data_IF_274956341609
#
_entry.id   IF_274956341609
#
_cell.length_a   1.000
_cell.length_b   1.000
_cell.length_c   1.000
_cell.angle_alpha   90.00
_cell.angle_beta   90.00
_cell.angle_gamma   90.00
#
_symmetry.space_group_name_H-M   'P 1'
#
loop_
_entity.id
_entity.type
_entity.pdbx_description
1 polymer ?
#
# COMPACT_ATOMS: atom_id res chain seq x y z
N UNK A 1 -17.78 -6.78 -11.58
CA UNK A 1 -18.06 -5.75 -12.21
C UNK A 1 -18.24 -6.63 -13.56
N UNK A 2 -18.98 -6.34 -14.36
CA UNK A 2 -18.85 -6.41 -15.84
C UNK A 2 -19.01 -5.13 -16.69
N UNK A 3 -18.73 -5.02 -18.13
CA UNK A 3 -18.53 -4.57 -19.18
C UNK A 3 -19.89 -4.32 -20.12
N UNK A 4 -21.06 -3.54 -19.92
CA UNK A 4 -22.21 -3.63 -20.86
C UNK A 4 -21.55 -2.70 -22.20
N UNK A 5 -22.56 -2.37 -23.16
CA UNK A 5 -22.78 -1.69 -24.56
C UNK A 5 -21.91 -0.17 -24.13
N UNK A 6 -22.69 0.39 -23.30
CA UNK A 6 -23.06 1.80 -23.25
C UNK A 6 -22.43 2.37 -21.28
N UNK A 7 -21.98 1.46 -20.43
CA UNK A 7 -21.80 1.28 -18.87
C UNK A 7 -20.92 0.19 -18.42
N UNK A 8 -20.08 0.12 -17.27
CA UNK A 8 -20.26 -0.63 -16.54
C UNK A 8 -20.86 -1.02 -15.03
N UNK A 9 -21.42 -2.32 -15.08
CA UNK A 9 -21.98 -2.99 -13.66
C UNK A 9 -21.07 -2.95 -12.71
N UNK A 10 -21.80 -2.41 -12.04
CA UNK A 10 -21.11 -3.01 -10.44
C UNK A 10 -22.05 -3.83 -9.24
N UNK A 11 -21.97 -4.86 -8.85
CA UNK A 11 -21.89 -5.30 -7.81
C UNK A 11 -21.13 -5.78 -6.15
N UNK A 12 -22.37 -4.93 -5.42
CA UNK A 12 -21.06 -4.71 -4.16
C UNK A 12 -21.61 -5.88 -3.47
N UNK A 13 -20.88 -6.41 -1.94
CA UNK A 13 -20.86 -7.25 -1.61
C UNK A 13 -22.04 -7.08 -0.75
N UNK A 14 -22.65 -6.24 -0.31
CA UNK A 14 -23.81 -5.93 0.16
C UNK A 14 -24.92 -6.32 -0.91
N UNK A 15 -24.83 -6.62 -2.10
CA UNK A 15 -26.19 -6.63 -2.91
C UNK A 15 -26.34 -5.72 -3.59
N UNK A 16 -25.83 -4.57 -3.62
CA UNK A 16 -26.14 -3.11 -4.49
C UNK A 16 -25.73 -3.21 -5.70
N UNK A 17 -26.33 -2.17 -6.65
CA UNK A 17 -26.06 -2.03 -8.17
C UNK A 17 -25.61 -1.15 -8.79
N UNK A 18 -24.81 -0.81 -8.94
CA UNK A 18 -24.50 0.92 -9.41
C UNK A 18 -24.15 0.18 -11.06
N UNK A 19 -23.97 1.39 -11.68
CA UNK A 19 -23.38 1.59 -13.03
C UNK A 19 -23.21 2.83 -13.57
N UNK A 20 -22.57 3.19 -14.68
CA UNK A 20 -21.43 4.21 -14.89
C UNK A 20 -21.16 4.06 -16.50
N UNK A 21 -20.95 5.39 -17.03
CA UNK A 21 -20.38 5.27 -18.20
C UNK A 21 -18.89 5.62 -18.65
N UNK A 22 -18.66 6.28 -17.28
CA UNK A 22 -17.51 6.22 -16.71
C UNK A 22 -16.59 5.65 -15.60
N UNK A 23 -15.69 5.11 -15.82
CA UNK A 23 -15.09 4.69 -14.56
C UNK A 23 -13.61 4.82 -14.26
N UNK A 24 -13.27 5.36 -13.14
CA UNK A 24 -12.06 5.97 -12.78
C UNK A 24 -11.43 4.33 -11.63
N UNK A 25 -10.42 3.90 -11.88
CA UNK A 25 -9.98 3.01 -11.13
C UNK A 25 -8.62 3.31 -10.24
N UNK A 26 -8.81 3.97 -9.18
CA UNK A 26 -7.99 4.11 -7.82
C UNK A 26 -7.67 3.42 -6.80
N UNK A 27 -8.13 1.91 -7.07
CA UNK A 27 -8.40 0.96 -5.55
C UNK A 27 -6.61 0.80 -5.18
N UNK A 28 -5.88 1.39 -5.55
CA UNK A 28 -4.60 0.89 -5.09
C UNK A 28 -4.02 -0.24 -5.15
N UNK A 29 -3.45 -0.91 -4.38
CA UNK A 29 -3.61 -2.28 -4.49
C UNK A 29 -4.22 -3.44 -4.89
N UNK A 30 -5.39 -2.42 -5.14
CA UNK A 30 -6.42 -3.43 -5.82
C UNK A 30 -6.67 -3.52 -7.21
N UNK A 31 -5.89 -2.47 -7.58
CA UNK A 31 -5.99 -2.18 -8.79
C UNK A 31 -5.93 -3.81 -10.51
N UNK A 32 -4.68 -4.11 -10.20
CA UNK A 32 -5.08 -5.43 -11.03
C UNK A 32 -6.07 -6.26 -10.72
N UNK A 33 -6.80 -6.60 -9.62
CA UNK A 33 -8.07 -7.67 -9.04
C UNK A 33 -8.93 -6.82 -9.86
N UNK A 34 -8.99 -5.30 -9.87
CA UNK A 34 -10.12 -5.14 -11.12
C UNK A 34 -9.94 -5.11 -12.41
N UNK A 35 -8.32 -5.08 -12.40
CA UNK A 35 -8.11 -5.70 -14.06
C UNK A 35 -8.28 -6.60 -14.62
N UNK A 36 -8.49 -7.95 -13.70
CA UNK A 36 -8.38 -9.31 -13.89
C UNK A 36 -10.47 -9.31 -14.05
N UNK A 37 -11.27 -8.73 -13.20
CA UNK A 37 -12.31 -8.79 -13.03
C UNK A 37 -12.60 -8.37 -14.76
N UNK A 38 -12.25 -7.54 -15.75
CA UNK A 38 -13.04 -7.19 -16.56
C UNK A 38 -11.95 -7.80 -18.08
N UNK A 39 -10.79 -8.77 -17.72
CA UNK A 39 -9.59 -9.53 -18.65
C UNK A 39 -9.00 -7.81 -18.84
N UNK A 40 -9.02 -6.85 -18.66
CA UNK A 40 -7.62 -5.72 -18.81
C UNK A 40 -6.37 -6.19 -18.58
N UNK A 41 -5.20 -5.65 -19.35
CA UNK A 41 -4.01 -6.40 -18.87
C UNK A 41 -3.46 -5.42 -17.80
N UNK A 42 -2.69 -6.36 -17.00
CA UNK A 42 -2.04 -6.09 -15.82
C UNK A 42 -1.25 -4.84 -15.83
N UNK A 43 -1.17 -3.92 -15.05
CA UNK A 43 0.09 -3.21 -14.91
C UNK A 43 1.08 -4.06 -13.88
N UNK A 44 2.59 -3.66 -14.04
CA UNK A 44 3.59 -4.65 -14.01
C UNK A 44 4.04 -3.90 -12.68
N UNK A 45 2.98 -4.54 -11.07
CA UNK A 45 3.57 -4.17 -10.07
C UNK A 45 4.04 -5.48 -9.12
N UNK A 46 5.00 -4.93 -8.02
CA UNK A 46 5.39 -5.85 -7.65
C UNK A 46 3.94 -5.27 -6.02
N UNK A 47 3.92 -6.06 -5.07
CA UNK A 47 3.71 -6.12 -4.18
C UNK A 47 4.10 -6.18 -2.31
N UNK A 48 4.84 -5.45 -1.83
CA UNK A 48 5.19 -5.24 -0.28
C UNK A 48 4.43 -5.66 0.48
N UNK A 49 4.46 -6.89 1.47
CA UNK A 49 3.81 -6.74 2.66
C UNK A 49 4.20 -6.05 3.64
N UNK A 50 3.90 -4.49 4.03
CA UNK A 50 4.38 -3.96 5.11
C UNK A 50 3.82 -3.75 6.08
N UNK A 51 4.79 -3.34 6.98
CA UNK A 51 4.37 -2.90 8.76
C UNK A 51 4.84 -1.76 9.01
N UNK A 52 3.89 -1.33 9.48
CA UNK A 52 3.81 0.29 9.83
C UNK A 52 3.92 0.20 11.83
N UNK A 53 4.64 0.28 12.81
CA UNK A 53 4.39 0.23 13.79
C UNK A 53 4.11 1.76 13.98
N UNK A 54 3.30 1.78 15.39
CA UNK A 54 2.87 2.80 16.21
C UNK A 54 3.45 2.76 17.44
N UNK A 55 4.09 3.66 17.99
CA UNK A 55 4.89 3.89 19.00
C UNK A 55 4.93 4.83 20.00
N UNK A 56 5.33 4.62 21.32
CA UNK A 56 4.96 6.00 21.97
C UNK A 56 6.50 6.59 22.10
N UNK A 57 6.80 7.42 22.51
CA UNK A 57 8.46 8.46 22.37
C UNK A 57 8.58 9.25 23.61
N UNK A 58 9.95 9.78 24.13
CA UNK A 58 10.10 10.54 25.46
C UNK A 58 9.25 12.23 24.85
N UNK A 59 8.90 12.57 25.86
CA UNK A 59 8.24 13.98 26.10
C UNK A 59 8.62 15.21 24.76
N UNK A 60 10.12 15.02 25.03
CA UNK A 60 10.94 16.28 24.25
C UNK A 60 10.98 15.81 23.06
N UNK A 61 10.43 14.89 22.13
CA UNK A 61 10.34 14.54 20.84
C UNK A 61 8.64 14.54 20.42
N UNK A 62 7.97 14.46 21.23
CA UNK A 62 6.31 14.26 21.11
C UNK A 62 5.78 14.79 19.84
N UNK A 63 6.36 15.94 19.31
CA UNK A 63 5.58 16.97 18.22
C UNK A 63 6.72 16.79 17.00
N UNK A 64 7.60 16.33 17.07
CA UNK A 64 8.67 15.84 16.26
C UNK A 64 8.91 15.05 15.29
N UNK A 65 8.73 15.37 14.04
CA UNK A 65 8.78 14.52 12.99
C UNK A 65 10.64 14.58 12.73
N UNK A 66 11.02 13.03 12.60
CA UNK A 66 12.24 12.87 12.07
C UNK A 66 12.42 11.79 10.66
N UNK A 67 12.89 12.26 10.06
CA UNK A 67 13.59 11.25 8.81
C UNK A 67 14.68 11.48 8.28
N UNK A 68 15.72 10.69 8.10
CA UNK A 68 16.94 10.26 8.29
C UNK A 68 16.81 9.83 6.51
N UNK A 69 17.38 10.82 5.82
CA UNK A 69 17.31 10.37 4.49
C UNK A 69 19.16 10.08 4.21
N UNK A 70 19.62 9.32 3.01
CA UNK A 70 20.70 9.02 2.60
C UNK A 70 21.22 8.28 3.66
N UNK A 71 21.02 6.68 2.70
CA UNK A 71 22.09 5.76 3.93
C UNK A 71 20.51 4.85 4.57
N UNK A 72 20.88 4.13 5.82
CA UNK A 72 19.99 3.23 6.09
C UNK A 72 18.84 3.99 6.97
N UNK A 73 17.94 4.23 5.93
CA UNK A 73 16.80 5.46 6.21
C UNK A 73 15.76 5.09 7.43
N UNK A 74 15.54 6.22 7.98
CA UNK A 74 14.44 5.53 9.08
C UNK A 74 13.48 6.70 9.14
N UNK A 75 12.13 6.81 9.39
CA UNK A 75 11.54 7.72 9.72
C UNK A 75 10.57 7.30 10.58
N UNK A 76 10.19 8.60 12.02
CA UNK A 76 9.50 8.47 13.17
C UNK A 76 8.90 9.81 13.49
N UNK A 77 7.94 9.30 12.72
CA UNK A 77 6.77 10.56 12.48
C UNK A 77 5.39 11.02 13.24
N UNK A 78 4.87 11.79 14.17
CA UNK A 78 3.84 12.18 14.86
C UNK A 78 2.51 11.14 13.81
N UNK A 79 1.91 10.39 14.40
CA UNK A 79 0.80 9.71 13.49
C UNK A 79 -0.77 10.29 14.08
N UNK A 80 -0.85 11.41 13.48
CA UNK A 80 -2.12 11.99 13.16
C UNK A 80 -2.21 13.03 14.24
N UNK A 81 -3.30 13.03 14.68
CA UNK A 81 -3.45 13.23 16.05
C UNK A 81 -3.93 12.32 17.35
N UNK A 82 -3.36 11.04 17.33
CA UNK A 82 -3.41 10.18 17.87
C UNK A 82 -2.34 9.53 19.68
N UNK A 83 -1.43 11.22 19.70
CA UNK A 83 -0.28 11.14 20.60
C UNK A 83 0.97 9.80 20.66
N UNK A 84 0.01 9.27 19.03
CA UNK A 84 1.91 8.18 19.11
C UNK A 84 2.72 8.67 17.52
N UNK A 85 3.81 8.03 17.49
CA UNK A 85 4.58 8.27 16.46
C UNK A 85 4.36 6.81 15.45
N UNK A 86 4.82 7.14 14.51
CA UNK A 86 5.04 6.05 13.38
C UNK A 86 6.56 6.06 13.47
N UNK A 87 7.11 4.28 13.28
CA UNK A 87 8.53 4.03 12.79
C UNK A 87 8.27 3.22 11.45
N UNK A 88 9.09 3.85 10.85
CA UNK A 88 9.42 2.82 9.47
C UNK A 88 11.09 3.04 9.37
N UNK A 89 11.38 1.91 8.26
CA UNK A 89 12.44 1.65 7.67
C UNK A 89 12.57 1.24 6.51
N UNK A 90 13.52 1.51 5.48
CA UNK A 90 13.31 0.76 3.83
C UNK A 90 13.67 -0.53 4.27
N UNK A 91 14.74 -0.86 5.03
CA UNK A 91 14.69 -2.09 5.04
C UNK A 91 14.08 -3.26 6.04
N UNK A 92 13.15 -3.26 7.15
CA UNK A 92 12.38 -3.72 7.76
C UNK A 92 11.03 -3.11 7.74
N UNK A 93 10.67 -2.42 6.81
CA UNK A 93 9.64 -2.20 6.56
C UNK A 93 8.50 -3.45 5.67
N UNK A 94 8.98 -3.51 4.65
CA UNK A 94 8.62 -4.79 4.01
C UNK A 94 8.65 -6.03 4.81
N UNK A 95 8.40 -6.78 5.08
CA UNK A 95 8.11 -8.11 5.23
C UNK A 95 8.59 -9.48 4.14
N UNK A 96 7.52 -9.03 3.25
CA UNK A 96 7.42 -10.14 2.30
C UNK A 96 7.40 -8.99 0.68
N UNK A 97 7.88 -9.32 -0.08
CA UNK A 97 7.35 -8.74 -1.58
C UNK A 97 7.18 -9.82 -2.36
N UNK A 98 6.38 -9.82 -3.53
CA UNK A 98 5.59 -10.48 -4.51
C UNK A 98 5.74 -10.07 -5.63
N UNK A 99 5.72 -10.45 -6.53
CA UNK A 99 5.87 -10.24 -8.30
C UNK A 99 4.93 -10.57 -9.23
N UNK A 100 3.76 -11.87 -8.60
CA UNK A 100 2.72 -11.96 -8.93
C UNK A 100 2.02 -10.68 -9.48
N UNK A 101 1.33 -11.22 -10.56
CA UNK A 101 -0.03 -10.04 -10.73
C UNK A 101 -0.70 -9.30 -9.71
N UNK A 102 -1.57 -10.63 -9.09
CA UNK A 102 -2.12 -10.15 -8.21
C UNK A 102 -1.78 -10.71 -6.56
N UNK A 103 -2.42 -9.63 -5.48
CA UNK A 103 -1.92 -9.32 -4.34
C UNK A 103 -2.13 -10.88 -3.68
N UNK A 104 -1.18 -11.60 -3.01
CA UNK A 104 -1.23 -12.97 -2.56
C UNK A 104 -1.59 -12.88 -0.95
N UNK A 105 -1.47 -11.48 -0.56
CA UNK A 105 -1.29 -11.61 0.57
C UNK A 105 -2.82 -10.65 1.79
N UNK A 106 -4.03 -10.55 0.69
CA UNK A 106 -5.10 -10.51 0.88
C UNK A 106 -6.20 -11.56 -0.15
N UNK A 107 -6.60 -12.48 1.05
CA UNK A 107 -7.26 -13.80 0.62
C UNK A 107 -9.21 -13.29 0.16
N UNK A 108 -9.51 -12.23 1.13
CA UNK A 108 -10.90 -11.85 0.90
C UNK A 108 -11.79 -13.27 1.25
N UNK A 109 -11.33 -13.68 2.18
CA UNK A 109 -12.28 -15.29 2.29
C UNK A 109 -12.08 -16.02 1.17
N UNK A 110 -11.47 -15.93 0.24
CA UNK A 110 -11.41 -16.92 -0.73
C UNK A 110 -10.30 -18.34 -0.63
N UNK A 111 -10.81 -19.30 -0.44
CA UNK A 111 -10.68 -20.65 -0.23
C UNK A 111 -9.36 -20.79 -0.82
N UNK A 112 -9.10 -20.24 -1.90
CA UNK A 112 -7.93 -20.93 -2.86
C UNK A 112 -6.75 -19.88 -2.90
N UNK A 113 -6.95 -18.21 -2.42
CA UNK A 113 -5.92 -17.76 -2.20
C UNK A 113 -5.17 -18.61 -0.64
N UNK A 114 -6.10 -18.74 0.06
CA UNK A 114 -5.91 -19.40 1.34
C UNK A 114 -4.73 -20.11 1.03
N UNK A 115 -5.20 -21.04 0.13
CA UNK A 115 -3.74 -22.39 -0.29
C UNK A 115 -2.41 -21.52 -0.71
N UNK A 116 -2.65 -19.98 -0.96
CA UNK A 116 -1.35 -19.65 -1.57
C UNK A 116 -0.27 -19.41 -0.71
N UNK A 117 0.82 -19.91 -0.90
CA UNK A 117 2.20 -20.80 -0.02
C UNK A 117 2.50 -18.56 0.54
N UNK A 118 2.30 -17.91 0.42
CA UNK A 118 2.64 -16.63 0.94
C UNK A 118 1.55 -15.93 1.70
N UNK A 119 0.22 -16.51 1.60
CA UNK A 119 -0.60 -16.73 2.65
C UNK A 119 -0.54 -16.72 3.70
N UNK A 120 0.17 -17.89 4.39
CA UNK A 120 0.87 -17.95 5.15
C UNK A 120 1.99 -17.56 6.38
N UNK A 121 2.73 -16.62 5.69
CA UNK A 121 3.40 -15.52 5.79
C UNK A 121 2.98 -14.01 6.34
N UNK A 122 1.60 -13.76 5.54
CA UNK A 122 0.99 -12.24 5.61
C UNK A 122 -0.20 -12.77 4.90
N UNK A 123 -1.39 -12.53 6.29
CA UNK A 123 -2.78 -12.05 5.14
C UNK A 123 -3.74 -11.32 6.11
N UNK A 124 -3.76 -9.83 5.54
CA UNK A 124 -4.78 -8.73 6.28
C UNK A 124 -6.04 -9.02 6.53
N UNK A 125 -6.51 -10.01 5.74
CA UNK A 125 -8.03 -10.15 6.22
C UNK A 125 -8.47 -11.32 6.95
N UNK A 126 -7.31 -12.56 6.91
CA UNK A 126 -7.37 -13.17 7.79
C UNK A 126 -6.84 -13.11 9.55
N UNK A 127 -5.79 -12.10 9.29
CA UNK A 127 -4.99 -11.64 10.64
C UNK A 127 -4.00 -12.14 10.88
N UNK A 128 -3.37 -12.86 9.63
CA UNK A 128 -2.17 -13.85 9.99
C UNK A 128 -0.95 -12.83 9.73
N UNK A 129 -0.03 -12.59 10.83
CA UNK A 129 0.88 -11.10 10.71
C UNK A 129 2.24 -12.01 10.58
N UNK A 130 3.54 -11.43 10.53
CA UNK A 130 4.71 -11.83 10.69
C UNK A 130 5.06 -11.50 12.33
N UNK A 131 6.00 -12.07 12.57
CA UNK A 131 6.96 -11.10 13.92
C UNK A 131 6.64 -9.85 13.89
N UNK A 132 6.98 -9.26 14.52
CA UNK A 132 7.11 -7.59 14.46
C UNK A 132 8.26 -7.31 14.52
N UNK A 133 8.95 -6.29 13.09
CA UNK A 133 10.15 -6.24 12.68
C UNK A 133 10.86 -4.75 14.39
N UNK A 134 10.19 -4.19 14.98
CA UNK A 134 10.39 -2.84 16.24
C UNK A 134 11.42 -3.03 16.77
N UNK A 135 12.23 -4.35 17.19
CA UNK A 135 13.43 -4.13 17.64
C UNK A 135 14.55 -3.86 16.93
N UNK A 136 14.67 -3.95 15.51
CA UNK A 136 15.53 -3.91 14.62
C UNK A 136 15.17 -2.55 14.27
N UNK A 137 13.49 -1.73 13.85
CA UNK A 137 13.71 -0.44 13.29
C UNK A 137 13.88 0.18 14.28
N UNK A 138 14.01 0.48 15.67
CA UNK A 138 14.40 0.84 16.79
C UNK A 138 16.10 0.90 17.34
N UNK A 139 16.61 -0.02 16.90
CA UNK A 139 18.23 -0.21 16.58
C UNK A 139 18.81 0.07 15.59
N UNK A 140 17.53 0.83 14.42
CA UNK A 140 18.17 1.52 13.41
C UNK A 140 18.03 3.23 13.56
N UNK A 141 16.89 3.22 14.08
CA UNK A 141 16.66 4.68 14.95
C UNK A 141 17.90 5.21 15.62
N UNK A 142 18.17 4.27 16.68
CA UNK A 142 18.61 4.56 17.94
C UNK A 142 20.43 5.14 17.20
N UNK A 143 21.21 4.47 16.10
CA UNK A 143 22.23 5.10 15.78
C UNK A 143 22.15 6.46 15.37
N UNK A 144 20.90 7.41 15.21
CA UNK A 144 21.22 8.63 14.69
C UNK A 144 20.10 9.54 15.89
N UNK A 145 19.83 8.45 17.11
CA UNK A 145 19.11 9.91 18.11
C UNK A 145 19.87 9.73 19.30
N UNK A 146 19.54 10.49 20.27
CA UNK A 146 20.34 10.55 21.44
C UNK A 146 19.99 9.29 22.46
N UNK A 147 20.75 8.76 23.75
CA UNK A 147 20.29 7.69 24.28
C UNK A 147 19.59 8.23 25.50
N UNK A 148 18.89 9.10 25.90
CA UNK A 148 17.57 9.91 26.34
C UNK A 148 16.29 9.56 25.65
N UNK A 149 16.57 9.52 24.50
CA UNK A 149 15.07 9.22 23.61
C UNK A 149 14.89 7.37 23.52
N UNK A 150 13.50 7.42 24.70
CA UNK A 150 13.43 5.77 24.20
C UNK A 150 12.23 6.19 23.27
N UNK A 151 12.12 5.02 23.02
CA UNK A 151 10.83 4.46 21.74
C UNK A 151 10.12 3.18 22.58
N UNK A 152 8.78 3.32 22.55
CA UNK A 152 8.11 2.48 23.40
C UNK A 152 7.05 1.49 22.55
N UNK A 153 7.00 0.08 22.21
CA UNK A 153 6.24 -0.51 21.18
C UNK A 153 4.82 -0.17 21.47
N UNK A 154 3.45 0.37 20.65
CA UNK A 154 2.34 0.26 20.78
C UNK A 154 1.30 -1.31 20.33
N UNK A 155 1.83 -0.71 18.99
CA UNK A 155 0.90 -2.19 17.51
C UNK A 155 1.78 -1.86 16.44
N UNK A 156 1.23 -2.83 15.95
CA UNK A 156 1.49 -2.98 14.59
C UNK A 156 0.54 -2.72 13.25
N UNK A 157 0.13 -1.85 11.94
CA UNK A 157 -0.36 -1.61 11.81
C UNK A 157 0.28 -2.60 10.08
N UNK A 158 -0.48 -3.60 9.63
CA UNK A 158 -0.06 -4.28 8.12
C UNK A 158 -0.83 -3.88 7.35
N UNK A 159 -0.26 -3.87 5.47
CA UNK A 159 -1.17 -3.10 4.73
C UNK A 159 0.02 -4.04 3.25
N UNK A 160 -0.68 -3.64 2.35
CA UNK A 160 -0.04 -4.21 1.33
C UNK A 160 0.06 -2.68 0.39
N UNK A 161 1.64 -2.66 0.21
CA UNK A 161 2.18 -1.45 -0.85
C UNK A 161 2.15 -2.00 -2.05
N UNK A 162 1.95 -1.43 -3.25
CA UNK A 162 2.28 -1.74 -4.44
C UNK A 162 2.90 -1.13 -5.28
N UNK A 163 4.09 -1.52 -5.91
CA UNK A 163 4.70 -0.67 -6.59
C UNK A 163 5.09 -0.90 -7.27
N UNK A 164 5.42 0.06 -8.55
CA UNK A 164 5.74 -0.56 -9.82
C UNK A 164 6.87 -1.48 -10.09
N UNK A 165 6.93 -1.91 -10.71
CA UNK A 165 8.70 -2.86 -11.19
C UNK A 165 9.57 -2.18 -11.80
N UNK A 166 9.25 -0.99 -12.82
CA UNK A 166 10.12 -0.06 -13.39
C UNK A 166 10.69 0.81 -12.49
N UNK A 167 10.12 0.48 -11.12
CA UNK A 167 10.73 2.02 -10.07
C UNK A 167 12.03 1.67 -9.11
N UNK A 168 11.95 0.03 -9.09
CA UNK A 168 12.67 -0.19 -8.99
C UNK A 168 14.56 -0.19 -9.15
N UNK A 169 14.84 0.30 -10.64
CA UNK A 169 15.63 0.96 -11.74
C UNK A 169 16.29 2.32 -11.09
N UNK A 170 15.52 3.04 -11.22
CA UNK A 170 15.75 4.38 -10.70
C UNK A 170 14.80 4.86 -9.65
N UNK A 171 14.13 4.60 -8.74
CA UNK A 171 13.29 4.59 -7.59
C UNK A 171 12.33 5.84 -7.78
N UNK A 172 11.98 5.67 -9.50
CA UNK A 172 11.32 7.05 -10.46
C UNK A 172 9.65 7.11 -9.38
N UNK A 173 9.08 6.55 -9.20
CA UNK A 173 7.25 6.77 -8.64
C UNK A 173 6.85 7.28 -9.55
N UNK A 174 6.74 6.75 -10.69
CA UNK A 174 5.71 7.70 -11.56
C UNK A 174 4.41 7.72 -11.46
N UNK A 175 3.66 8.81 -11.62
CA UNK A 175 1.83 8.55 -11.68
C UNK A 175 1.49 7.84 -13.08
N UNK A 176 0.96 6.74 -13.01
CA UNK A 176 0.42 6.58 -14.38
C UNK A 176 -1.22 6.40 -14.41
N UNK A 177 -1.50 7.46 -15.50
CA UNK A 177 -3.22 7.16 -15.92
C UNK A 177 -2.89 6.84 -17.52
N UNK A 178 -3.98 5.66 -17.06
CA UNK A 178 -4.00 4.99 -18.40
C UNK A 178 -5.62 4.47 -19.13
N UNK A 179 -5.70 5.10 -20.13
CA UNK A 179 -7.40 4.67 -20.65
C UNK A 179 -7.32 3.23 -20.84
N UNK A 180 -8.38 2.82 -20.42
CA UNK A 180 -8.27 0.94 -20.98
C UNK A 180 -9.75 0.59 -21.99
N UNK A 181 -10.27 1.36 -21.87
CA UNK A 181 -11.79 1.33 -22.49
C UNK A 181 -12.45 2.66 -23.28
N UNK A 182 -12.87 3.01 -23.89
CA UNK A 182 -13.54 3.47 -24.87
C UNK A 182 -15.03 3.43 -25.15
N UNK A 183 -15.95 4.29 -24.64
CA UNK A 183 -17.63 3.99 -24.70
C UNK A 183 -17.57 2.25 -24.02
N UNK A 184 -18.11 1.91 -22.74
CA UNK A 184 -18.03 3.23 -22.03
C UNK A 184 -16.39 3.08 -21.55
N UNK A 185 -15.96 4.28 -20.76
CA UNK A 185 -14.75 5.04 -20.25
C UNK A 185 -14.61 4.22 -19.61
N UNK A 186 -12.75 3.47 -19.32
CA UNK A 186 -12.44 3.32 -18.61
C UNK A 186 -10.98 3.17 -18.17
N UNK A 187 -10.38 4.28 -16.62
CA UNK A 187 -9.11 4.89 -16.71
C UNK A 187 -8.83 4.10 -15.38
N UNK A 188 -7.90 4.02 -14.91
CA UNK A 188 -6.52 3.19 -13.91
C UNK A 188 -5.37 4.55 -14.24
N UNK A 189 -5.41 4.94 -12.19
CA UNK A 189 -4.61 5.95 -11.77
C UNK A 189 -3.74 4.86 -10.98
N UNK A 190 -2.54 5.37 -11.30
CA UNK A 190 -1.77 4.49 -10.82
C UNK A 190 -0.62 6.01 -9.76
N UNK A 191 -1.11 5.99 -8.85
CA UNK A 191 -0.57 7.03 -7.87
C UNK A 191 0.85 7.18 -7.47
N UNK A 192 2.36 7.84 -8.02
CA UNK A 192 3.38 7.68 -7.51
C UNK A 192 3.97 8.82 -6.40
N UNK A 193 3.27 10.07 -6.11
CA UNK A 193 3.56 10.98 -5.44
C UNK A 193 2.45 11.65 -5.55
N UNK A 194 2.05 12.84 -4.08
CA UNK A 194 1.21 13.46 -3.86
C UNK A 194 1.49 14.32 -4.64
N UNK A 195 2.16 15.11 -4.85
CA UNK A 195 2.80 16.30 -5.87
C UNK A 195 1.57 15.80 -7.35
N UNK A 196 1.80 14.92 -7.85
CA UNK A 196 0.88 14.28 -8.97
C UNK A 196 -0.55 14.16 -9.23
N UNK A 197 -1.24 15.00 -7.91
CA UNK A 197 -3.09 15.02 -7.41
C UNK A 197 -3.34 15.39 -8.25
N UNK A 198 -2.87 16.50 -9.44
CA UNK A 198 -3.76 17.40 -10.19
C UNK A 198 -3.45 16.92 -11.52
N UNK A 199 -2.44 15.70 -12.02
CA UNK A 199 -2.33 15.10 -13.10
C UNK A 199 -3.89 14.57 -13.55
N UNK A 200 -4.65 14.17 -12.90
CA UNK A 200 -6.05 13.84 -13.17
C UNK A 200 -6.85 14.75 -13.60
N UNK A 201 -6.65 15.86 -13.59
CA UNK A 201 -7.72 17.38 -14.28
C UNK A 201 -7.43 16.94 -15.54
N UNK A 202 -6.92 16.64 -16.16
CA UNK A 202 -6.94 16.57 -17.50
C UNK A 202 -7.64 15.57 -18.32
N UNK A 203 -8.37 14.84 -18.04
CA UNK A 203 -8.76 13.42 -17.82
C UNK A 203 -10.72 13.48 -16.97
N UNK A 204 -10.68 14.21 -16.51
CA UNK A 204 -12.04 14.64 -15.50
C UNK A 204 -12.33 15.81 -15.40
#
# INVERSE_FOLDING_TARGET
IKKEEKEYVFKTSNGEIYSAPFVLNATYAGINIIHDFLGFEYLPIKYEFCEVILCEVSENIKNVGLTVMDGPFFSLMPFGLTGYHSITTVSRTPHFTNYENLPPYDCCGDVEKQKHPEHSKGCIHCGIFPETAFEEMVQIAKKYLNEDIEIKYVKSLYTIKPILVASEIDDSRPTIIKQYSQSPDFYTVFSGKINTMYDLDEIL
#
